data_IF_217679987771
#
_entry.id   IF_217679987771
#
_cell.length_a   1.000
_cell.length_b   1.000
_cell.length_c   1.000
_cell.angle_alpha   90.00
_cell.angle_beta   90.00
_cell.angle_gamma   90.00
#
_symmetry.space_group_name_H-M   'P 1'
#
loop_
_entity.id
_entity.type
_entity.pdbx_description
1 polymer ?
#
# COMPACT_ATOMS: atom_id res chain seq x y z
N UNK A 1 -13.99 -1.05 3.26
CA UNK A 1 -13.90 0.79 3.33
C UNK A 1 -12.24 0.93 2.80
N UNK A 2 -11.60 0.06 3.03
CA UNK A 2 -9.62 0.59 2.57
C UNK A 2 -9.43 0.70 1.24
N UNK A 3 -10.20 0.21 0.05
CA UNK A 3 -10.11 0.40 -1.08
C UNK A 3 -10.86 1.71 -1.32
N UNK A 4 -11.25 1.71 -1.07
CA UNK A 4 -11.86 3.46 -1.17
C UNK A 4 -10.87 4.29 -0.65
N UNK A 5 -10.18 4.44 0.41
CA UNK A 5 -9.46 4.75 1.29
C UNK A 5 -8.29 5.19 0.06
N UNK A 6 -7.83 3.83 -0.43
CA UNK A 6 -6.62 3.73 -1.13
C UNK A 6 -6.44 4.39 -2.55
N UNK A 7 -7.92 4.28 -3.17
CA UNK A 7 -8.32 5.18 -4.42
C UNK A 7 -8.27 6.89 -4.19
N UNK A 8 -8.64 7.06 -3.25
CA UNK A 8 -8.85 8.70 -2.53
C UNK A 8 -7.20 9.03 -2.73
N UNK A 9 -6.60 8.10 -1.85
CA UNK A 9 -5.02 8.99 -1.99
C UNK A 9 -4.22 8.69 -2.81
N UNK A 10 -4.67 8.68 -4.45
CA UNK A 10 -4.58 7.98 -5.65
C UNK A 10 -3.51 6.53 -5.83
N UNK A 11 -3.74 5.75 -4.89
CA UNK A 11 -3.42 3.92 -4.99
C UNK A 11 -4.26 3.74 -5.88
N UNK A 12 -4.30 2.86 -6.99
CA UNK A 12 -4.55 2.25 -8.26
C UNK A 12 -3.96 0.39 -7.79
N UNK A 13 -5.29 -0.15 -7.94
CA UNK A 13 -5.37 -1.76 -7.72
C UNK A 13 -4.94 -2.24 -9.27
N UNK A 14 -3.40 -3.44 -8.98
CA UNK A 14 -2.98 -3.95 -9.93
C UNK A 14 -2.96 -5.67 -9.53
N UNK A 15 -3.05 -6.32 -10.13
CA UNK A 15 -2.49 -7.63 -10.66
C UNK A 15 -1.16 -8.15 -10.05
N UNK A 16 -0.77 -8.28 -8.96
CA UNK A 16 0.25 -8.80 -8.39
C UNK A 16 0.95 -10.43 -9.10
N UNK A 17 1.84 -10.19 -9.88
CA UNK A 17 2.29 -11.38 -10.58
C UNK A 17 2.73 -12.70 -9.73
N UNK A 18 2.95 -12.60 -8.05
CA UNK A 18 3.26 -13.38 -7.23
C UNK A 18 2.14 -13.40 -6.30
N UNK A 19 1.11 -14.48 -6.61
CA UNK A 19 0.08 -14.50 -6.45
C UNK A 19 -0.40 -15.91 -5.58
N UNK A 20 1.16 -15.89 -4.51
CA UNK A 20 1.44 -16.87 -3.76
C UNK A 20 0.20 -17.06 -2.50
N UNK A 21 -0.07 -15.86 -2.18
CA UNK A 21 -1.05 -15.32 -1.14
C UNK A 21 -1.98 -14.59 -1.84
N UNK A 22 -3.52 -15.19 -1.91
CA UNK A 22 -4.73 -14.25 -2.23
C UNK A 22 -4.60 -13.01 -1.39
N UNK A 23 -4.87 -12.00 -2.06
CA UNK A 23 -4.79 -10.69 -2.08
C UNK A 23 -4.91 -9.74 -2.74
N UNK A 24 -5.14 -8.79 -2.56
CA UNK A 24 -5.15 -7.19 -3.50
C UNK A 24 -4.05 -6.39 -2.97
N UNK A 25 -3.30 -6.16 -4.44
CA UNK A 25 -1.91 -5.20 -4.50
C UNK A 25 -2.75 -3.82 -4.92
N UNK A 26 -2.12 -2.28 -3.93
CA UNK A 26 -2.39 -1.49 -4.76
C UNK A 26 -0.72 -0.81 -4.93
N UNK A 27 -1.05 0.02 -6.03
CA UNK A 27 0.60 1.19 -5.88
C UNK A 27 0.02 2.52 -6.14
N UNK A 28 1.07 3.33 -5.64
CA UNK A 28 0.88 5.03 -5.91
C UNK A 28 2.02 5.00 -6.59
N UNK A 29 2.53 5.72 -7.61
CA UNK A 29 3.20 5.73 -7.89
C UNK A 29 3.87 6.98 -7.42
N UNK A 30 5.09 7.48 -6.84
CA UNK A 30 5.11 8.76 -6.41
C UNK A 30 6.68 8.99 -7.06
N UNK A 31 6.94 10.45 -7.54
CA UNK A 31 7.83 11.18 -8.14
C UNK A 31 9.41 10.82 -8.08
N UNK A 32 9.87 10.02 -7.01
CA UNK A 32 10.88 9.76 -6.21
C UNK A 32 10.89 8.00 -6.16
N UNK A 33 9.52 7.68 -5.65
CA UNK A 33 9.50 6.45 -4.49
C UNK A 33 7.93 5.88 -4.74
N UNK A 34 7.93 4.98 -5.34
CA UNK A 34 6.33 3.90 -5.56
C UNK A 34 6.09 3.46 -4.10
N UNK A 35 4.81 3.80 -3.20
CA UNK A 35 4.35 3.02 -2.65
C UNK A 35 3.19 1.76 -2.89
N UNK A 36 3.77 0.67 -2.43
CA UNK A 36 2.91 -0.41 -2.63
C UNK A 36 2.51 -0.86 -1.51
N UNK A 37 1.19 -1.21 -1.60
CA UNK A 37 0.15 -1.87 -0.27
C UNK A 37 0.13 -2.91 -0.76
N UNK A 38 0.07 -4.06 -0.05
CA UNK A 38 -0.67 -5.22 0.07
C UNK A 38 -1.48 -5.60 0.84
N UNK A 39 -2.82 -6.12 0.37
CA UNK A 39 -3.76 -6.70 1.36
C UNK A 39 -4.34 -7.52 1.80
N UNK A 40 -3.67 -8.53 1.97
CA UNK A 40 -4.34 -10.44 2.17
C UNK A 40 -5.74 -10.22 2.28
N UNK A 41 -6.29 -11.41 1.78
CA UNK A 41 -7.69 -11.23 1.75
C UNK A 41 -8.24 -11.96 3.43
N UNK A 42 -7.54 -13.35 3.86
CA UNK A 42 -7.39 -13.34 5.19
C UNK A 42 -6.91 -12.53 6.31
N UNK A 43 -6.21 -11.55 5.87
CA UNK A 43 -5.26 -11.41 7.43
C UNK A 43 -5.79 -9.61 7.32
N UNK A 44 -6.48 -9.08 8.45
CA UNK A 44 -6.96 -7.84 8.65
C UNK A 44 -5.60 -6.93 8.81
N UNK A 45 -4.26 -7.09 8.78
CA UNK A 45 -3.15 -6.65 8.58
C UNK A 45 -2.79 -6.37 6.85
N UNK A 46 -2.04 -5.19 6.45
CA UNK A 46 -2.06 -4.80 5.59
C UNK A 46 -0.05 -4.57 5.93
N UNK A 47 0.45 -4.61 4.25
CA UNK A 47 1.93 -4.46 4.31
C UNK A 47 2.71 -3.61 3.09
N UNK A 48 2.94 -2.11 3.59
CA UNK A 48 3.32 -1.25 2.80
C UNK A 48 4.78 -1.22 2.28
N UNK A 49 5.07 -1.15 1.13
CA UNK A 49 6.27 -1.04 0.85
C UNK A 49 6.67 0.61 0.01
N UNK A 50 7.58 1.21 0.37
CA UNK A 50 8.17 2.24 -0.37
C UNK A 50 9.26 1.60 -0.98
N UNK A 51 9.65 2.16 -1.94
CA UNK A 51 10.58 2.09 -3.20
C UNK A 51 10.48 1.58 -4.27
N UNK A 52 11.11 1.05 -4.78
CA UNK A 52 11.04 0.47 -6.53
C UNK A 52 9.84 -0.90 -6.41
N UNK A 53 8.85 -0.76 -7.68
CA UNK A 53 8.07 -1.97 -7.74
C UNK A 53 8.61 -3.13 -7.68
N UNK A 54 9.81 -3.82 -7.78
CA UNK A 54 10.40 -5.00 -7.28
C UNK A 54 11.63 -4.90 -6.10
N UNK A 55 11.89 -3.94 -5.53
CA UNK A 55 12.37 -3.76 -4.44
C UNK A 55 11.97 -2.70 -3.28
N UNK A 56 10.71 -2.86 -3.09
CA UNK A 56 10.32 -2.08 -1.93
C UNK A 56 10.24 -2.69 -0.79
N UNK A 57 11.22 -1.65 0.12
CA UNK A 57 11.22 -1.88 1.32
C UNK A 57 10.22 -2.01 2.07
N UNK A 58 10.08 -2.86 3.17
CA UNK A 58 8.58 -2.93 4.05
C UNK A 58 8.94 -1.70 4.53
N UNK A 59 8.38 -1.20 5.52
CA UNK A 59 8.30 0.36 5.95
C UNK A 59 7.08 0.17 6.96
N UNK A 60 5.99 -0.55 6.71
CA UNK A 60 4.77 -0.66 7.39
C UNK A 60 4.24 -2.15 7.40
N UNK A 61 4.08 -2.67 8.43
CA UNK A 61 2.71 -3.90 8.71
C UNK A 61 2.42 -3.49 9.74
N UNK A 62 1.03 -4.06 9.79
CA UNK A 62 -0.25 -4.00 10.30
C UNK A 62 -1.36 -3.36 10.42
N UNK A 63 -2.51 -2.96 10.91
CA UNK A 63 -4.09 -3.27 10.51
C UNK A 63 -4.21 -1.79 9.43
N UNK A 64 -4.99 -2.55 8.59
CA UNK A 64 -5.06 -1.45 7.64
C UNK A 64 -5.72 0.00 7.93
N UNK A 65 -6.27 -0.28 9.39
CA UNK A 65 -7.07 1.44 10.09
C UNK A 65 -5.71 2.65 10.02
N UNK A 66 -4.36 1.65 10.16
CA UNK A 66 -3.22 2.52 10.68
C UNK A 66 -2.55 2.87 9.37
N UNK A 67 -2.81 2.04 8.73
CA UNK A 67 -2.25 2.39 6.94
C UNK A 67 -2.54 3.65 6.50
N UNK A 68 -3.96 3.95 6.54
CA UNK A 68 -4.62 4.98 6.04
C UNK A 68 -3.90 6.29 7.04
N UNK A 69 -3.65 6.51 8.11
CA UNK A 69 -3.05 7.10 8.57
C UNK A 69 -1.75 7.61 8.45
N UNK A 70 -0.93 6.70 8.08
CA UNK A 70 0.32 6.80 7.67
C UNK A 70 0.41 7.27 6.54
N UNK A 71 -0.85 7.13 5.51
CA UNK A 71 -0.89 7.89 4.00
C UNK A 71 -0.88 9.63 4.39
N UNK A 72 -1.56 9.84 5.29
CA UNK A 72 -2.03 11.13 6.25
C UNK A 72 -0.83 11.82 5.83
N UNK A 73 0.14 11.29 7.08
CA UNK A 73 1.43 11.68 7.66
C UNK A 73 2.17 12.09 6.81
N UNK A 74 2.21 11.53 5.20
CA UNK A 74 3.30 12.08 4.10
C UNK A 74 2.72 13.04 3.67
N UNK A 75 1.47 13.33 3.43
CA UNK A 75 1.30 15.01 3.29
C UNK A 75 1.82 16.09 4.17
N UNK A 76 2.10 15.57 5.36
CA UNK A 76 2.59 16.98 6.25
C UNK A 76 3.75 17.50 6.61
N UNK A 77 4.71 17.27 5.37
CA UNK A 77 6.07 17.99 5.78
C UNK A 77 5.76 19.23 4.32
N UNK A 78 5.45 20.27 5.02
CA UNK A 78 6.01 21.65 3.76
C UNK A 78 6.38 22.48 4.74
#
# INVERSE_FOLDING_TARGET
>A
MLNAQLANAGFYEIASPDSAVAGATYIRPGYRESVRVFVPHNSAEVEVYAGSLKNGRLVYQGPAEMAAQLTLLTDRNN
#
